data_IF_336920423413
#
_entry.id   IF_336920423413
#
_cell.length_a   1.000
_cell.length_b   1.000
_cell.length_c   1.000
_cell.angle_alpha   90.00
_cell.angle_beta   90.00
_cell.angle_gamma   90.00
#
_symmetry.space_group_name_H-M   'P 1'
#
loop_
_entity.id
_entity.type
_entity.pdbx_description
1 polymer ?
#
# COMPACT_ATOMS: atom_id res chain seq x y z
N UNK A 1 -19.23 -7.98 -25.26
CA UNK A 1 -20.03 -7.55 -24.52
C UNK A 1 -18.77 -7.65 -22.92
N UNK A 2 -18.29 -8.67 -23.18
CA UNK A 2 -17.01 -8.77 -21.68
C UNK A 2 -15.98 -8.10 -22.12
N UNK A 3 -15.29 -8.11 -23.15
CA UNK A 3 -14.24 -6.94 -23.24
C UNK A 3 -14.31 -5.19 -23.20
N UNK A 4 -15.58 -5.38 -23.91
CA UNK A 4 -15.82 -3.63 -23.28
C UNK A 4 -15.69 -3.64 -21.36
N UNK A 5 -16.53 -4.51 -20.63
CA UNK A 5 -16.65 -4.78 -19.47
C UNK A 5 -15.50 -4.10 -18.90
N UNK A 6 -14.38 -5.15 -19.45
CA UNK A 6 -12.86 -5.01 -18.74
C UNK A 6 -12.22 -4.00 -19.03
N UNK A 7 -12.24 -3.56 -20.25
CA UNK A 7 -12.01 -2.11 -20.67
C UNK A 7 -12.60 -1.16 -19.70
N UNK A 8 -13.91 -0.57 -19.60
CA UNK A 8 -14.40 0.07 -18.34
C UNK A 8 -14.08 -0.16 -17.00
N UNK A 9 -13.33 -1.37 -16.39
CA UNK A 9 -13.22 -1.58 -15.14
C UNK A 9 -11.50 -1.24 -14.93
N UNK A 10 -10.73 -1.55 -16.22
CA UNK A 10 -9.34 -0.70 -15.88
C UNK A 10 -9.53 0.71 -15.87
N UNK A 11 -10.11 1.75 -16.82
CA UNK A 11 -10.22 3.25 -16.76
C UNK A 11 -10.57 3.53 -15.11
N UNK A 12 -11.86 2.67 -14.71
CA UNK A 12 -12.06 2.80 -13.41
C UNK A 12 -11.02 2.77 -12.79
N UNK A 13 -10.38 1.82 -12.50
CA UNK A 13 -9.20 1.41 -11.71
C UNK A 13 -8.06 2.65 -11.66
N UNK A 14 -8.09 2.72 -13.09
CA UNK A 14 -6.63 3.76 -13.19
C UNK A 14 -7.53 5.10 -12.41
N UNK A 15 -8.01 5.09 -12.35
CA UNK A 15 -8.87 6.20 -11.86
C UNK A 15 -9.15 6.36 -10.45
N UNK A 16 -8.96 5.51 -9.76
CA UNK A 16 -8.92 5.28 -8.41
C UNK A 16 -7.42 5.38 -7.75
N UNK A 17 -6.60 4.69 -8.52
CA UNK A 17 -5.29 4.76 -8.74
C UNK A 17 -4.55 6.66 -8.42
N UNK A 18 -4.96 6.94 -9.29
CA UNK A 18 -4.93 8.48 -9.32
C UNK A 18 -5.51 9.39 -8.22
N UNK A 19 -6.90 8.81 -7.79
CA UNK A 19 -7.21 9.34 -6.07
C UNK A 19 -6.34 9.06 -5.01
N UNK A 20 -6.18 7.79 -5.05
CA UNK A 20 -5.37 6.98 -3.91
C UNK A 20 -3.96 8.21 -3.71
N UNK A 21 -3.69 8.23 -4.75
CA UNK A 21 -1.99 9.25 -5.09
C UNK A 21 -2.31 10.54 -4.39
N UNK A 22 -3.38 11.02 -4.16
CA UNK A 22 -3.87 12.46 -3.90
C UNK A 22 -3.39 12.50 -2.33
N UNK A 23 -4.30 10.77 -1.90
CA UNK A 23 -3.68 10.07 -0.26
C UNK A 23 -2.81 10.32 0.60
N UNK A 24 -1.66 9.68 -0.41
CA UNK A 24 -0.67 9.42 0.16
C UNK A 24 0.36 10.55 -0.05
N UNK A 25 0.12 11.89 -1.04
CA UNK A 25 1.00 13.13 -0.68
C UNK A 25 0.33 13.82 -0.08
N UNK A 26 -0.91 13.77 0.12
CA UNK A 26 -1.62 15.12 1.11
C UNK A 26 -1.93 14.44 2.44
N UNK A 27 -1.71 13.13 2.43
CA UNK A 27 -1.84 12.23 3.75
C UNK A 27 -1.29 13.33 5.56
N UNK A 28 -2.32 13.26 6.26
CA UNK A 28 -1.49 14.14 7.33
C UNK A 28 -0.61 12.89 8.20
N UNK A 29 -1.04 12.24 8.43
CA UNK A 29 -0.08 10.70 9.40
C UNK A 29 0.48 10.23 8.57
N UNK A 30 1.84 9.50 8.88
CA UNK A 30 2.62 8.44 8.10
C UNK A 30 1.26 7.35 7.99
N UNK A 31 0.66 6.84 8.74
CA UNK A 31 -0.43 6.08 8.50
C UNK A 31 -1.32 5.52 7.50
N UNK A 32 -1.91 7.31 7.55
CA UNK A 32 -2.32 7.63 6.08
C UNK A 32 -1.82 7.54 4.99
N UNK A 33 -0.81 7.91 4.63
CA UNK A 33 0.12 7.61 3.88
C UNK A 33 0.27 6.13 3.28
N UNK A 34 0.29 5.12 4.51
CA UNK A 34 0.66 4.10 4.17
C UNK A 34 -0.58 3.14 3.59
N UNK A 35 -1.38 3.57 3.84
CA UNK A 35 -2.60 3.13 4.24
C UNK A 35 -3.20 3.33 2.35
N UNK A 36 -2.48 4.46 2.13
CA UNK A 36 -2.71 5.22 0.33
C UNK A 36 -1.74 4.29 -0.52
N UNK A 37 -0.71 3.85 -0.18
CA UNK A 37 0.51 3.10 -0.97
C UNK A 37 -0.05 1.56 -0.83
N UNK A 38 -0.65 0.94 0.17
CA UNK A 38 -1.26 0.11 0.14
C UNK A 38 -2.63 -0.05 -0.75
N UNK A 39 -3.63 1.16 -0.44
CA UNK A 39 -4.63 0.45 -1.52
C UNK A 39 -4.10 0.98 -3.08
N UNK A 40 -3.07 1.69 -3.22
CA UNK A 40 -2.21 1.92 -4.92
C UNK A 40 -1.92 0.32 -5.48
N UNK A 41 -1.57 -0.17 -4.47
CA UNK A 41 -0.43 -1.65 -4.46
C UNK A 41 -1.81 -2.79 -5.03
N UNK A 42 -2.74 -2.59 -4.42
CA UNK A 42 -3.86 -3.19 -4.25
C UNK A 42 -5.00 -3.20 -6.12
N UNK A 43 -5.18 -2.02 -6.12
CA UNK A 43 -5.66 -1.25 -7.30
C UNK A 43 -4.65 -1.96 -8.28
N UNK A 44 -3.48 -1.68 -9.00
CA UNK A 44 -2.78 -2.35 -9.96
C UNK A 44 -2.42 -3.97 -9.43
N UNK A 45 -2.59 -4.62 -8.71
CA UNK A 45 -2.77 -5.82 -8.82
C UNK A 45 -3.76 -6.38 -9.48
N UNK A 46 -5.39 -5.64 -9.23
CA UNK A 46 -6.48 -5.79 -10.13
C UNK A 46 -6.39 -5.54 -11.19
N UNK A 47 -5.60 -4.90 -11.81
CA UNK A 47 -5.39 -4.05 -12.92
C UNK A 47 -4.11 -4.98 -13.71
N UNK A 48 -3.48 -5.70 -13.27
CA UNK A 48 -2.57 -6.66 -14.01
C UNK A 48 -3.73 -7.67 -14.31
N UNK A 49 -4.06 -8.62 -13.42
CA UNK A 49 -5.15 -9.49 -14.04
C UNK A 49 -6.35 -8.97 -14.70
N UNK A 50 -7.17 -8.02 -14.79
CA UNK A 50 -8.07 -7.58 -15.93
C UNK A 50 -7.10 -7.78 -17.19
N UNK A 51 -5.48 -6.70 -17.55
CA UNK A 51 -4.49 -6.78 -18.51
C UNK A 51 -4.58 -8.01 -18.70
N UNK A 52 -4.42 -9.26 -18.11
CA UNK A 52 -4.44 -10.91 -18.79
C UNK A 52 -5.40 -11.03 -19.83
N UNK A 53 -6.87 -10.93 -18.44
CA UNK A 53 -8.05 -11.46 -19.03
C UNK A 53 -8.40 -10.38 -20.80
N UNK A 54 -7.50 -9.11 -21.07
CA UNK A 54 -7.77 -8.46 -22.15
C UNK A 54 -6.92 -8.75 -23.16
N UNK A 55 -5.51 -9.77 -23.18
CA UNK A 55 -4.38 -10.00 -23.98
C UNK A 55 -5.10 -11.60 -24.08
N UNK A 56 -5.90 -12.17 -23.55
CA UNK A 56 -6.33 -13.29 -23.90
C UNK A 56 -5.74 -14.64 -23.17
N UNK A 57 -4.57 -14.17 -22.42
CA UNK A 57 -3.62 -15.32 -22.35
C UNK A 57 -3.46 -15.02 -20.43
N UNK A 58 -4.13 -15.57 -19.53
CA UNK A 58 -4.13 -14.67 -18.10
C UNK A 58 -3.23 -15.20 -17.56
N UNK A 59 -2.61 -16.81 -17.54
CA UNK A 59 -1.94 -17.59 -16.95
C UNK A 59 0.06 -16.62 -16.41
N UNK A 60 0.17 -15.84 -17.25
CA UNK A 60 1.30 -14.95 -17.03
C UNK A 60 1.29 -14.03 -16.38
N UNK A 61 -0.16 -13.26 -16.80
CA UNK A 61 -0.43 -12.06 -15.60
C UNK A 61 -1.42 -12.01 -14.29
N UNK A 62 -1.76 -13.23 -14.23
CA UNK A 62 -2.35 -14.01 -12.96
C UNK A 62 -1.24 -13.77 -12.04
N UNK A 63 0.09 -15.12 -12.36
CA UNK A 63 1.51 -15.25 -11.70
C UNK A 63 1.55 -13.72 -10.63
N UNK A 64 1.83 -13.33 -11.73
CA UNK A 64 2.54 -11.76 -11.69
C UNK A 64 1.56 -10.86 -10.95
N UNK A 65 0.49 -11.11 -10.97
CA UNK A 65 -0.70 -10.39 -10.20
C UNK A 65 -0.61 -11.33 -8.98
N UNK A 66 -0.25 -12.27 -8.45
CA UNK A 66 -0.69 -12.95 -7.28
C UNK A 66 0.95 -12.49 -6.85
N UNK A 67 2.09 -12.77 -7.25
CA UNK A 67 3.32 -12.44 -7.07
C UNK A 67 3.18 -10.79 -6.23
N UNK A 68 2.45 -9.86 -6.93
CA UNK A 68 1.90 -8.67 -6.44
C UNK A 68 1.53 -8.05 -5.25
N UNK A 69 0.85 -9.11 -5.47
CA UNK A 69 -0.34 -9.47 -3.98
C UNK A 69 0.19 -9.70 -2.90
N UNK A 70 1.18 -10.53 -2.98
CA UNK A 70 1.80 -11.14 -1.79
C UNK A 70 2.97 -10.12 -1.38
N UNK A 71 3.40 -9.46 -2.46
CA UNK A 71 4.75 -8.62 -2.06
C UNK A 71 3.77 -6.68 -1.87
N UNK A 72 3.25 -6.20 -1.61
CA UNK A 72 2.22 -5.51 -1.46
C UNK A 72 1.97 -5.61 -0.32
N UNK A 73 1.22 -6.65 0.34
CA UNK A 73 0.76 -7.28 1.92
C UNK A 73 1.93 -7.24 2.71
N UNK A 74 3.36 -7.68 2.06
CA UNK A 74 4.36 -7.94 3.26
C UNK A 74 5.06 -6.43 3.17
N UNK A 75 5.05 -5.63 2.67
CA UNK A 75 5.81 -4.07 2.17
C UNK A 75 5.08 -3.31 3.33
N UNK A 76 3.73 -3.62 2.78
CA UNK A 76 2.51 -2.41 4.18
C UNK A 76 2.34 -2.99 5.69
N UNK A 77 2.99 -4.43 5.95
CA UNK A 77 3.04 -4.99 7.24
C UNK A 77 4.57 -4.58 7.71
N UNK A 78 5.73 -4.89 6.75
CA UNK A 78 7.00 -4.50 7.53
C UNK A 78 7.07 -3.45 7.78
N UNK A 79 6.44 -2.14 6.80
CA UNK A 79 6.48 -0.67 7.34
C UNK A 79 5.60 -0.24 8.59
N UNK A 80 4.34 -1.12 8.65
CA UNK A 80 3.59 -0.87 9.73
C UNK A 80 4.21 -1.54 10.91
N UNK A 81 5.08 -2.24 11.48
CA UNK A 81 5.81 -3.04 12.31
C UNK A 81 7.04 -2.05 13.04
N UNK A 82 7.65 -1.51 11.59
CA UNK A 82 8.97 -0.37 11.59
C UNK A 82 8.58 0.64 12.08
N UNK A 83 7.37 1.30 12.11
CA UNK A 83 6.43 2.73 12.15
C UNK A 83 6.49 2.26 13.62
N UNK A 84 5.67 0.79 14.51
CA UNK A 84 5.17 0.99 15.67
C UNK A 84 6.49 0.53 16.55
N UNK A 85 7.78 -0.11 15.69
CA UNK A 85 9.14 -0.43 16.71
C UNK A 85 9.08 0.73 17.00
N UNK A 86 9.57 1.84 16.18
CA UNK A 86 10.23 3.18 16.33
C UNK A 86 9.55 3.62 17.33
N UNK A 87 8.32 3.75 17.65
CA UNK A 87 7.10 4.81 18.76
C UNK A 87 7.52 4.28 19.69
N UNK A 88 8.36 2.70 20.06
CA UNK A 88 8.43 2.17 21.49
C UNK A 88 10.16 2.88 21.93
N UNK A 89 10.83 2.69 21.09
CA UNK A 89 12.17 3.38 21.16
C UNK A 89 12.11 5.34 21.69
N UNK A 90 11.47 5.54 21.11
CA UNK A 90 11.48 6.79 21.11
C UNK A 90 10.67 7.30 22.52
N UNK A 91 9.72 6.39 23.34
CA UNK A 91 9.12 6.48 24.14
C UNK A 91 10.04 6.07 25.84
N UNK A 92 10.69 4.72 25.58
CA UNK A 92 12.13 4.48 26.78
C UNK A 92 13.22 5.57 26.38
N UNK A 93 13.25 6.45 25.66
CA UNK A 93 14.06 7.52 25.13
C UNK A 93 14.11 8.81 26.58
N UNK A 94 12.68 9.08 26.16
CA UNK A 94 12.06 10.18 26.72
C UNK A 94 11.78 9.88 27.98
N UNK A 95 11.40 8.31 28.58
CA UNK A 95 11.69 8.16 30.31
C UNK A 95 13.47 7.94 30.94
N UNK A 96 14.36 7.85 29.81
CA UNK A 96 15.30 7.38 30.42
C UNK A 96 15.99 9.15 30.73
N UNK A 97 15.68 9.88 29.48
CA UNK A 97 15.57 11.32 29.46
C UNK A 97 15.27 12.35 30.78
N UNK A 98 14.30 11.97 31.30
CA UNK A 98 13.68 12.44 32.42
C UNK A 98 13.94 12.59 33.94
N UNK A 99 14.61 10.96 33.99
CA UNK A 99 15.14 10.04 35.04
C UNK A 99 16.49 10.47 35.49
N UNK A 100 16.94 11.47 34.19
CA UNK A 100 18.24 11.80 35.04
C UNK A 100 18.53 13.46 34.94
N UNK A 101 17.39 13.95 34.56
CA UNK A 101 17.05 15.45 35.24
C UNK A 101 16.69 15.48 36.56
N UNK A 102 15.78 14.42 36.66
CA UNK A 102 15.10 14.76 38.48
C UNK A 102 15.92 13.97 39.36
N UNK A 103 17.14 13.47 38.85
CA UNK A 103 18.23 13.35 39.72
C UNK A 103 19.61 14.23 39.85
N UNK A 104 19.91 15.42 39.51
CA UNK A 104 20.78 16.35 39.39
C UNK A 104 19.82 17.30 40.10
#
# INVERSE_FOLDING_TARGET
MVIGALLALAIFLTLLVGGNFIRVVRGPSLFDRLLGVGAIGTNAVVLLAVIGFIYGRPDGFLDLAITYAILNFIGVVAVAKFLDRKRFEDVDSDAAGATLEEGA
#
